data_IF_320087707575
#
_entry.id   IF_320087707575
#
_cell.length_a   1.000
_cell.length_b   1.000
_cell.length_c   1.000
_cell.angle_alpha   90.00
_cell.angle_beta   90.00
_cell.angle_gamma   90.00
#
_symmetry.space_group_name_H-M   'P 1'
#
loop_
_entity.id
_entity.type
_entity.pdbx_description
1 polymer ?
#
# COMPACT_ATOMS: atom_id res chain seq x y z
N UNK A 1 -30.59 -1.93 11.95
CA UNK A 1 -29.29 -1.21 12.22
C UNK A 1 -28.08 -2.10 12.41
N UNK A 2 -27.51 -2.07 12.08
CA UNK A 2 -25.74 -3.39 12.04
C UNK A 2 -24.49 -2.12 12.35
N UNK A 3 -24.37 -1.92 13.39
CA UNK A 3 -22.65 -1.28 13.29
C UNK A 3 -21.42 -1.94 13.14
N UNK A 4 -20.67 -1.42 12.50
CA UNK A 4 -19.81 -2.05 11.95
C UNK A 4 -18.34 -1.53 13.22
N UNK A 5 -17.84 -2.72 13.68
CA UNK A 5 -17.05 -2.63 14.27
C UNK A 5 -15.65 -1.87 14.25
N UNK A 6 -15.37 -1.17 15.25
CA UNK A 6 -14.09 -0.45 15.11
C UNK A 6 -13.23 -0.99 15.48
N UNK A 7 -11.82 -1.06 14.46
CA UNK A 7 -10.67 -1.19 14.69
C UNK A 7 -9.91 -0.38 15.59
N UNK A 8 -9.83 -0.07 16.56
CA UNK A 8 -9.00 0.67 17.54
C UNK A 8 -8.96 -0.51 18.68
N UNK A 9 -6.98 -1.23 18.47
CA UNK A 9 -6.71 -1.61 19.66
C UNK A 9 -6.33 -0.18 20.75
N UNK A 10 -6.85 -0.95 22.15
CA UNK A 10 -7.02 -0.65 23.52
C UNK A 10 -5.01 -0.71 23.93
N UNK A 11 -4.74 0.48 23.81
CA UNK A 11 -3.25 1.04 24.81
C UNK A 11 -3.77 0.41 26.17
N UNK A 12 -2.95 -0.57 26.54
CA UNK A 12 -2.55 -0.95 28.11
C UNK A 12 -1.69 -0.13 28.12
N UNK A 13 -1.70 0.56 29.69
CA UNK A 13 -0.68 1.57 30.15
C UNK A 13 0.73 0.37 30.83
N UNK A 14 2.00 0.86 30.85
CA UNK A 14 2.74 1.24 31.19
C UNK A 14 3.39 1.84 32.07
N UNK A 15 3.02 1.68 33.84
CA UNK A 15 4.38 2.35 34.68
C UNK A 15 5.27 2.88 34.61
N UNK A 16 5.34 4.26 34.80
CA UNK A 16 5.82 5.26 34.63
C UNK A 16 7.92 4.93 35.17
N UNK A 17 8.81 4.74 34.62
CA UNK A 17 10.41 5.32 35.14
C UNK A 17 11.06 6.50 35.07
N UNK A 18 11.16 7.45 35.65
CA UNK A 18 11.20 8.53 35.71
C UNK A 18 13.24 8.48 35.18
N UNK A 19 13.31 8.85 33.77
CA UNK A 19 14.82 9.22 33.75
C UNK A 19 15.19 10.68 34.29
N UNK A 20 16.81 10.64 34.95
CA UNK A 20 17.10 12.50 35.34
C UNK A 20 17.81 12.57 33.66
N UNK A 21 17.46 13.97 34.44
CA UNK A 21 18.03 14.85 33.23
C UNK A 21 19.31 15.21 33.52
N UNK A 22 20.61 15.00 32.77
CA UNK A 22 21.99 16.08 33.19
C UNK A 22 21.40 17.49 33.47
N UNK A 23 22.03 18.49 33.84
CA UNK A 23 22.23 19.80 33.99
C UNK A 23 22.68 21.02 32.73
N UNK A 24 21.96 21.44 32.70
CA UNK A 24 22.69 22.87 31.69
C UNK A 24 23.97 23.66 32.38
N UNK A 25 24.75 23.54 31.48
CA UNK A 25 26.04 25.06 31.77
C UNK A 25 26.11 25.88 30.64
N UNK A 26 25.96 26.77 30.96
CA UNK A 26 25.50 28.27 29.73
C UNK A 26 27.38 28.28 29.43
N UNK A 27 27.19 28.95 28.17
CA UNK A 27 28.75 29.18 28.00
C UNK A 27 28.51 30.56 26.62
N UNK A 28 28.37 31.76 27.03
CA UNK A 28 28.05 32.79 26.02
C UNK A 28 28.88 33.33 25.45
N UNK A 29 29.70 33.41 23.84
CA UNK A 29 30.68 33.72 23.42
C UNK A 29 29.94 34.52 22.15
N UNK A 30 29.39 35.91 22.24
CA UNK A 30 29.14 37.02 21.46
C UNK A 30 30.90 37.26 21.09
N UNK A 31 31.08 37.18 19.54
CA UNK A 31 32.11 38.35 19.36
C UNK A 31 32.68 38.13 18.07
N UNK A 32 31.87 38.45 16.65
CA UNK A 32 32.58 39.37 15.78
C UNK A 32 31.97 39.38 14.67
N UNK A 33 31.08 40.75 14.59
CA UNK A 33 30.93 40.83 12.91
C UNK A 33 31.82 40.92 12.18
N UNK A 34 32.01 40.77 10.82
CA UNK A 34 32.49 41.33 10.07
C UNK A 34 32.02 41.04 8.25
N UNK A 35 31.22 42.42 8.05
CA UNK A 35 31.41 42.72 7.26
C UNK A 35 32.35 41.94 5.89
N UNK A 36 32.56 41.41 4.40
CA UNK A 36 32.66 41.59 3.62
C UNK A 36 31.97 41.62 2.33
N UNK A 37 31.80 42.42 1.68
CA UNK A 37 30.65 42.79 0.41
C UNK A 37 31.59 42.50 -0.83
N UNK A 38 31.33 41.25 -1.54
CA UNK A 38 30.93 41.61 -2.87
C UNK A 38 32.46 41.90 -3.77
N UNK A 39 32.99 40.95 -4.41
CA UNK A 39 33.08 40.92 -6.00
C UNK A 39 33.17 39.79 -6.59
N UNK A 40 32.60 38.94 -7.81
CA UNK A 40 33.03 38.15 -8.55
C UNK A 40 31.70 37.07 -9.17
N UNK A 41 30.75 37.83 -9.44
CA UNK A 41 29.83 37.29 -10.25
C UNK A 41 30.43 36.92 -11.69
N UNK A 42 30.76 35.66 -11.90
CA UNK A 42 31.43 35.52 -13.88
C UNK A 42 30.36 34.77 -14.33
N UNK A 43 30.10 35.82 -15.41
CA UNK A 43 29.23 35.70 -16.68
C UNK A 43 29.51 34.80 -17.83
N UNK A 44 29.07 33.20 -17.57
CA UNK A 44 29.74 32.32 -18.19
C UNK A 44 29.49 30.86 -17.87
N UNK A 45 28.35 30.48 -16.95
CA UNK A 45 28.07 29.13 -16.41
C UNK A 45 26.82 29.43 -17.21
N UNK A 46 26.64 28.03 -18.45
CA UNK A 46 25.49 27.80 -19.38
C UNK A 46 25.01 26.93 -17.65
N UNK A 47 23.77 27.00 -17.93
CA UNK A 47 22.82 26.05 -16.67
C UNK A 47 23.68 24.65 -16.95
N UNK A 48 24.19 24.74 -15.80
CA UNK A 48 24.23 22.96 -15.57
C UNK A 48 22.94 22.11 -15.39
N UNK A 49 22.74 21.52 -16.66
CA UNK A 49 21.39 20.85 -16.65
C UNK A 49 21.48 20.22 -15.05
N UNK A 50 20.00 20.79 -14.87
CA UNK A 50 19.51 20.30 -13.56
C UNK A 50 19.25 18.66 -14.06
N UNK A 51 19.79 17.88 -13.47
CA UNK A 51 19.39 16.78 -13.08
C UNK A 51 17.90 16.17 -13.33
N UNK A 52 17.19 15.91 -14.41
CA UNK A 52 15.88 15.53 -13.60
C UNK A 52 15.61 14.72 -12.75
N UNK A 53 14.73 15.50 -11.75
CA UNK A 53 14.37 15.26 -10.07
C UNK A 53 14.38 13.82 -10.40
N UNK A 54 14.61 12.98 -9.74
CA UNK A 54 14.51 11.16 -9.78
C UNK A 54 12.69 11.00 -9.71
N UNK A 55 11.98 11.34 -10.83
CA UNK A 55 10.61 10.87 -11.31
C UNK A 55 10.53 9.45 -11.09
N UNK A 56 8.97 9.41 -10.61
CA UNK A 56 8.28 7.71 -10.55
C UNK A 56 8.71 7.49 -12.27
N UNK A 57 8.53 6.56 -12.28
CA UNK A 57 8.30 5.96 -14.07
C UNK A 57 7.36 4.82 -13.86
N UNK A 58 6.68 4.82 -15.02
CA UNK A 58 5.49 3.70 -15.41
C UNK A 58 6.27 2.30 -15.10
N UNK A 59 7.48 2.21 -15.32
CA UNK A 59 8.01 0.37 -15.30
C UNK A 59 8.46 0.40 -13.94
N UNK A 60 8.67 1.16 -12.94
CA UNK A 60 8.69 1.22 -11.72
C UNK A 60 7.50 0.42 -11.09
N UNK A 61 5.88 1.24 -11.21
CA UNK A 61 5.05 1.11 -10.82
C UNK A 61 4.45 -0.04 -11.37
N UNK A 62 5.10 -0.30 -12.53
CA UNK A 62 4.26 -1.81 -13.35
C UNK A 62 5.13 -3.08 -12.73
N UNK A 63 6.26 -2.73 -12.29
CA UNK A 63 7.15 -3.36 -11.41
C UNK A 63 6.37 -4.13 -10.35
N UNK A 64 5.79 -2.82 -9.31
CA UNK A 64 4.85 -3.20 -8.26
C UNK A 64 3.93 -4.03 -8.23
N UNK A 65 3.31 -3.67 -9.56
CA UNK A 65 1.83 -4.33 -9.76
C UNK A 65 2.35 -5.74 -10.24
N UNK A 66 3.29 -6.00 -10.98
CA UNK A 66 3.58 -7.72 -11.30
C UNK A 66 3.83 -8.34 -10.06
N UNK A 67 4.98 -7.94 -9.15
CA UNK A 67 4.98 -8.65 -7.74
C UNK A 67 3.58 -8.62 -6.94
N UNK A 68 3.29 -7.34 -7.10
CA UNK A 68 1.41 -7.68 -6.36
C UNK A 68 0.82 -9.39 -6.95
N UNK A 69 0.67 -8.56 -8.13
CA UNK A 69 -0.03 -10.21 -8.19
C UNK A 69 0.74 -11.86 -8.99
N UNK A 70 2.11 -11.68 -8.97
CA UNK A 70 2.79 -12.88 -8.41
C UNK A 70 2.54 -12.94 -6.90
N UNK A 71 2.65 -12.41 -6.48
CA UNK A 71 2.42 -12.90 -4.48
C UNK A 71 0.76 -12.73 -4.57
N UNK A 72 0.05 -12.38 -4.51
CA UNK A 72 -1.39 -12.66 -4.54
C UNK A 72 -1.59 -14.25 -5.24
N UNK A 73 -1.42 -14.31 -6.13
CA UNK A 73 -1.38 -15.70 -7.45
C UNK A 73 -0.62 -16.82 -5.99
N UNK A 74 0.41 -16.53 -5.30
CA UNK A 74 0.94 -17.56 -4.69
C UNK A 74 -0.27 -17.72 -3.28
N UNK A 75 -0.58 -16.89 -2.69
CA UNK A 75 -1.66 -16.91 -2.02
C UNK A 75 -2.95 -17.72 -1.92
N UNK A 76 -3.52 -17.52 -3.26
CA UNK A 76 -4.35 -17.96 -4.01
C UNK A 76 -4.59 -19.32 -4.05
N UNK A 77 -3.05 -19.71 -4.58
CA UNK A 77 -2.73 -21.01 -4.75
C UNK A 77 -2.97 -21.79 -3.64
N UNK A 78 -1.73 -21.16 -2.24
CA UNK A 78 -2.19 -21.46 -1.20
C UNK A 78 -3.79 -21.83 -0.77
N UNK A 79 -4.26 -20.88 -0.64
CA UNK A 79 -5.54 -21.10 -0.24
C UNK A 79 -6.81 -22.56 -1.23
N UNK A 80 -6.36 -23.19 -2.40
CA UNK A 80 -6.93 -24.30 -3.27
C UNK A 80 -6.66 -25.31 -2.27
N UNK A 81 -5.41 -25.81 -1.40
CA UNK A 81 -5.58 -26.70 -0.64
C UNK A 81 -6.27 -26.47 0.71
N UNK A 82 -6.74 -25.38 1.05
CA UNK A 82 -7.73 -25.85 2.11
C UNK A 82 -9.21 -25.89 2.52
N UNK A 83 -9.79 -26.65 3.18
CA UNK A 83 -11.27 -26.55 3.01
C UNK A 83 -11.85 -25.85 3.02
N UNK A 84 -13.80 -25.48 2.67
CA UNK A 84 -14.16 -24.39 2.26
C UNK A 84 -14.71 -23.97 4.01
N UNK A 85 -14.66 -25.21 5.06
CA UNK A 85 -14.75 -24.74 6.11
C UNK A 85 -13.38 -23.89 6.59
N UNK A 86 -12.16 -24.08 6.25
CA UNK A 86 -11.08 -23.56 6.91
C UNK A 86 -11.08 -22.22 6.35
N UNK A 87 -11.30 -22.04 4.65
CA UNK A 87 -11.55 -20.47 3.99
C UNK A 87 -12.23 -19.45 4.36
N UNK A 88 -13.86 -20.05 5.43
CA UNK A 88 -14.80 -18.84 5.88
C UNK A 88 -14.61 -19.63 7.52
N UNK A 89 -13.11 -20.17 7.82
CA UNK A 89 -13.58 -19.65 9.54
C UNK A 89 -13.00 -18.84 10.80
N UNK A 90 -13.51 -18.76 11.76
CA UNK A 90 -12.60 -17.63 12.22
C UNK A 90 -11.65 -17.40 12.34
N UNK A 91 -10.59 -16.31 12.60
CA UNK A 91 -9.03 -16.52 12.65
C UNK A 91 -8.82 -15.02 13.47
N UNK A 92 -7.82 -15.15 13.77
CA UNK A 92 -7.24 -14.24 14.82
C UNK A 92 -6.40 -12.49 13.44
N UNK A 93 -7.12 -12.70 12.59
CA UNK A 93 -6.91 -11.69 11.48
C UNK A 93 -7.52 -10.09 11.47
N UNK A 94 -7.14 -9.07 10.85
CA UNK A 94 -8.08 -7.89 11.24
C UNK A 94 -9.42 -7.78 10.23
N UNK A 95 -9.27 -8.58 9.29
CA UNK A 95 -10.58 -9.63 8.63
C UNK A 95 -10.84 -10.31 9.11
N UNK A 96 -10.99 -11.44 9.78
CA UNK A 96 -12.01 -12.30 10.83
C UNK A 96 -11.90 -13.56 10.34
N UNK A 97 -11.40 -13.78 8.97
CA UNK A 97 -11.39 -14.82 8.16
C UNK A 97 -10.34 -15.17 7.58
N UNK A 98 -9.74 -16.39 6.37
CA UNK A 98 -9.02 -15.81 5.70
C UNK A 98 -9.90 -15.14 4.28
N UNK A 99 -11.08 -16.06 3.96
CA UNK A 99 -12.18 -15.18 3.16
C UNK A 99 -12.05 -13.96 3.43
N UNK A 100 -12.44 -13.15 4.34
CA UNK A 100 -12.51 -12.08 4.89
C UNK A 100 -11.14 -11.35 4.58
N UNK A 101 -9.94 -11.91 4.31
CA UNK A 101 -8.71 -11.10 4.12
C UNK A 101 -8.36 -10.75 3.16
N UNK A 102 -8.98 -11.83 2.08
CA UNK A 102 -8.66 -12.19 0.88
C UNK A 102 -9.93 -11.24 0.10
N UNK A 103 -10.96 -11.27 0.39
CA UNK A 103 -12.29 -10.07 0.34
C UNK A 103 -12.13 -8.74 0.62
N UNK A 104 -11.57 -8.60 1.14
CA UNK A 104 -11.02 -7.01 1.32
C UNK A 104 -9.92 -6.68 0.85
N UNK A 105 -9.05 -7.42 -0.04
CA UNK A 105 -7.91 -7.14 -0.75
C UNK A 105 -8.24 -6.72 -1.73
N UNK A 106 -8.99 -7.61 -2.07
CA UNK A 106 -9.42 -7.37 -3.43
C UNK A 106 -10.39 -6.47 -4.00
N UNK A 107 -10.97 -5.91 -2.25
CA UNK A 107 -12.16 -5.22 -2.62
C UNK A 107 -11.75 -3.62 -2.60
N UNK A 108 -10.50 -3.97 -1.73
CA UNK A 108 -9.69 -2.31 -1.54
C UNK A 108 -9.12 -2.03 -3.29
N UNK A 109 -8.30 -3.05 -4.04
CA UNK A 109 -8.19 -2.57 -5.14
C UNK A 109 -9.07 -2.33 -5.94
N UNK A 110 -10.28 -3.34 -6.60
CA UNK A 110 -11.58 -2.33 -7.19
C UNK A 110 -11.58 -1.50 -6.27
N UNK A 111 -12.32 -0.49 -5.50
CA UNK A 111 -12.77 0.47 -4.97
C UNK A 111 -11.20 1.94 -5.37
N UNK A 112 -9.81 1.38 -4.85
CA UNK A 112 -8.84 2.16 -5.86
C UNK A 112 -9.22 2.34 -7.19
N UNK A 113 -9.14 1.22 -8.15
CA UNK A 113 -9.03 1.19 -9.25
C UNK A 113 -10.38 2.00 -10.07
N UNK A 114 -11.77 2.00 -9.55
CA UNK A 114 -12.62 2.91 -9.56
C UNK A 114 -12.13 4.27 -9.40
N UNK A 115 -11.31 4.66 -8.56
CA UNK A 115 -10.78 6.01 -8.35
C UNK A 115 -10.09 6.19 -9.45
N UNK A 116 -9.22 5.49 -9.56
CA UNK A 116 -8.07 6.02 -10.78
C UNK A 116 -8.73 6.00 -11.86
N UNK A 117 -9.30 4.77 -12.32
CA UNK A 117 -9.79 5.30 -14.12
C UNK A 117 -11.16 5.88 -14.40
N UNK A 118 -12.21 5.60 -13.14
CA UNK A 118 -13.72 5.96 -13.48
C UNK A 118 -13.83 7.35 -12.57
N UNK A 119 -13.02 8.26 -11.75
CA UNK A 119 -13.00 9.03 -10.96
C UNK A 119 -14.10 8.55 -9.86
N UNK A 120 -14.74 6.99 -9.77
CA UNK A 120 -16.07 6.85 -8.93
C UNK A 120 -15.79 6.70 -7.50
N UNK A 121 -16.35 7.44 -6.60
CA UNK A 121 -15.99 7.31 -5.20
C UNK A 121 -17.06 6.45 -4.65
N UNK A 122 -16.90 5.19 -4.56
CA UNK A 122 -18.20 4.37 -4.07
C UNK A 122 -17.93 4.53 -2.29
N UNK A 123 -18.83 4.33 -1.62
CA UNK A 123 -19.22 4.46 0.01
C UNK A 123 -18.98 3.09 0.80
N UNK A 124 -18.97 1.71 -0.41
CA UNK A 124 -18.54 0.57 0.66
C UNK A 124 -17.66 -0.54 -0.56
N UNK A 125 -16.88 -0.98 0.21
CA UNK A 125 -16.20 -2.35 -0.31
C UNK A 125 -17.10 -3.23 -0.72
N UNK A 126 -16.92 -4.33 -1.68
CA UNK A 126 -16.98 -5.61 -1.51
C UNK A 126 -16.63 -6.53 -0.10
N UNK A 127 -17.42 -7.30 -0.04
CA UNK A 127 -17.42 -7.81 1.59
C UNK A 127 -17.41 -9.33 1.32
N UNK A 128 -16.42 -10.09 2.23
CA UNK A 128 -16.66 -11.54 2.17
C UNK A 128 -17.90 -12.54 1.66
N UNK A 129 -19.18 -12.12 1.98
CA UNK A 129 -20.44 -12.49 1.66
C UNK A 129 -20.88 -12.33 -0.18
N UNK A 130 -19.81 -11.08 -1.00
CA UNK A 130 -19.73 -11.30 -2.40
C UNK A 130 -18.90 -12.56 -3.38
N UNK A 131 -18.07 -12.72 -1.87
CA UNK A 131 -17.19 -14.25 -2.61
C UNK A 131 -17.56 -15.43 -1.60
N UNK A 132 -18.53 -16.00 -2.31
CA UNK A 132 -18.92 -17.53 -0.95
C UNK A 132 -17.96 -18.19 -1.33
N UNK A 133 -17.39 -18.50 -2.14
CA UNK A 133 -15.96 -19.19 -2.13
C UNK A 133 -14.87 -18.97 -3.12
N UNK A 134 -14.00 -19.71 -2.76
CA UNK A 134 -12.21 -19.40 -3.44
C UNK A 134 -12.69 -18.88 -4.73
N UNK A 135 -13.47 -19.77 -5.17
CA UNK A 135 -13.46 -19.91 -6.96
C UNK A 135 -14.58 -18.96 -7.14
N UNK A 136 -15.49 -17.96 -7.20
CA UNK A 136 -15.50 -16.61 -7.03
C UNK A 136 -14.71 -15.72 -6.86
N UNK A 137 -14.18 -15.42 -6.00
CA UNK A 137 -13.27 -14.47 -5.62
C UNK A 137 -11.94 -14.77 -6.43
N UNK A 138 -11.41 -16.02 -6.84
CA UNK A 138 -10.76 -15.97 -7.61
C UNK A 138 -11.05 -15.49 -9.34
N UNK A 139 -12.48 -15.81 -9.77
CA UNK A 139 -12.85 -15.02 -10.65
C UNK A 139 -12.58 -13.85 -10.99
N UNK A 140 -13.21 -13.59 -9.96
CA UNK A 140 -13.65 -11.95 -9.62
C UNK A 140 -12.31 -11.33 -9.80
N UNK A 141 -11.33 -11.74 -8.94
CA UNK A 141 -9.57 -11.29 -8.72
C UNK A 141 -9.40 -11.43 -10.31
N UNK A 142 -9.27 -12.19 -11.34
CA UNK A 142 -8.42 -12.26 -12.26
C UNK A 142 -9.12 -11.48 -13.49
N UNK A 143 -10.64 -11.22 -12.83
CA UNK A 143 -11.43 -9.97 -13.69
C UNK A 143 -10.52 -8.68 -13.88
N UNK A 144 -10.24 -8.54 -12.26
CA UNK A 144 -9.48 -7.38 -11.34
C UNK A 144 -8.75 -6.95 -11.89
N UNK A 145 -7.31 -8.05 -12.39
CA UNK A 145 -5.93 -7.96 -12.79
C UNK A 145 -6.19 -7.63 -14.17
N UNK A 146 -6.71 -7.97 -14.94
CA UNK A 146 -6.84 -7.73 -16.35
C UNK A 146 -7.36 -6.44 -16.75
N UNK A 147 -8.09 -5.37 -15.53
CA UNK A 147 -8.93 -4.44 -15.43
C UNK A 147 -7.64 -3.41 -15.02
N UNK A 148 -6.74 -3.89 -14.00
CA UNK A 148 -5.66 -2.68 -13.42
C UNK A 148 -4.63 -3.05 -14.38
N UNK A 149 -4.38 -4.13 -15.16
CA UNK A 149 -3.29 -3.77 -15.61
C UNK A 149 -3.82 -3.28 -17.26
N UNK A 150 -4.54 -3.27 -18.46
CA UNK A 150 -5.29 -2.19 -18.72
C UNK A 150 -5.23 -1.08 -18.89
N UNK A 151 -5.47 -0.99 -17.19
CA UNK A 151 -5.39 1.10 -16.80
C UNK A 151 -3.94 1.33 -16.75
N UNK A 152 -3.04 0.76 -15.92
CA UNK A 152 -1.26 0.84 -15.80
C UNK A 152 -1.13 1.42 -17.60
N UNK A 153 -0.98 0.35 -17.90
CA UNK A 153 -0.75 0.12 -19.78
C UNK A 153 -1.38 1.25 -20.44
N UNK A 154 -2.01 2.24 -20.20
CA UNK A 154 -2.89 3.28 -20.61
C UNK A 154 -1.93 4.56 -19.92
N UNK A 155 -1.28 4.40 -18.74
CA UNK A 155 -0.88 5.76 -18.54
C UNK A 155 0.58 5.86 -18.81
N UNK A 156 0.99 7.42 -19.00
CA UNK A 156 2.39 7.70 -19.12
C UNK A 156 3.29 8.71 -18.08
N UNK A 157 4.45 8.29 -17.47
CA UNK A 157 5.36 9.13 -16.93
C UNK A 157 4.97 10.05 -16.40
N UNK A 158 4.13 11.13 -17.09
CA UNK A 158 3.74 12.49 -16.30
C UNK A 158 2.28 12.48 -15.66
N UNK A 159 1.34 11.53 -15.95
CA UNK A 159 0.10 11.16 -15.60
C UNK A 159 0.32 10.99 -14.09
N UNK A 160 1.73 9.71 -13.48
CA UNK A 160 1.81 9.43 -12.27
C UNK A 160 2.19 10.47 -11.28
N UNK A 161 2.46 11.72 -11.70
CA UNK A 161 2.54 12.76 -11.07
C UNK A 161 1.51 14.01 -10.81
N UNK A 162 0.31 13.15 -11.32
CA UNK A 162 -0.90 14.11 -11.60
C UNK A 162 -1.40 13.92 -10.11
N UNK A 163 -2.20 14.90 -9.82
CA UNK A 163 -2.95 14.90 -8.46
C UNK A 163 -4.36 14.47 -8.84
N UNK A 164 -5.02 13.43 -7.59
CA UNK A 164 -6.24 12.83 -7.99
C UNK A 164 -7.29 12.72 -7.16
N UNK A 165 -8.13 13.81 -7.21
CA UNK A 165 -9.37 14.34 -6.16
C UNK A 165 -10.33 12.73 -5.66
N UNK A 166 -10.55 12.78 -4.53
CA UNK A 166 -11.33 11.38 -4.70
C UNK A 166 -11.92 11.47 -3.11
N UNK A 167 -13.34 10.83 -2.72
CA UNK A 167 -13.75 10.65 -1.68
C UNK A 167 -13.85 9.46 -1.18
N UNK A 168 -13.66 9.34 -0.03
CA UNK A 168 -13.41 8.11 0.84
C UNK A 168 -14.98 7.41 1.11
N UNK A 169 -15.16 6.30 1.43
CA UNK A 169 -15.66 5.46 2.12
C UNK A 169 -16.95 6.38 2.72
N UNK A 170 -16.59 7.28 3.23
CA UNK A 170 -17.00 7.81 4.61
C UNK A 170 -17.80 9.73 3.82
N UNK A 171 -17.47 9.59 3.06
CA UNK A 171 -17.58 10.92 1.85
C UNK A 171 -17.21 11.61 2.03
N UNK A 172 -15.89 11.70 2.64
CA UNK A 172 -15.03 12.98 2.91
C UNK A 172 -13.88 12.91 1.80
N UNK A 173 -13.34 14.47 1.46
CA UNK A 173 -13.25 14.88 -0.03
C UNK A 173 -11.24 14.68 0.76
N UNK A 174 -10.95 14.15 -0.43
CA UNK A 174 -9.29 14.01 -0.21
C UNK A 174 -8.28 14.32 -1.44
N UNK A 175 -7.41 14.59 -1.60
CA UNK A 175 -6.34 15.03 -2.73
C UNK A 175 -5.08 14.38 -2.77
N UNK A 176 -4.45 13.32 -3.65
CA UNK A 176 -3.37 12.78 -3.45
C UNK A 176 -2.54 12.83 -4.93
N UNK A 177 -1.52 13.05 -4.82
CA UNK A 177 -0.47 12.42 -6.27
C UNK A 177 -0.71 10.71 -6.74
N UNK A 178 -1.25 11.03 -7.86
CA UNK A 178 -1.76 9.34 -8.32
C UNK A 178 -0.57 7.90 -8.03
N UNK A 179 1.17 8.36 -8.09
CA UNK A 179 1.58 6.94 -7.75
C UNK A 179 2.05 7.06 -6.15
N UNK A 180 1.50 7.95 -5.94
CA UNK A 180 1.29 7.41 -3.97
C UNK A 180 0.22 6.80 -4.09
N UNK A 181 -0.68 6.75 -4.38
CA UNK A 181 -1.72 6.09 -4.22
C UNK A 181 -1.65 4.76 -5.19
N UNK A 182 -1.12 4.29 -6.06
CA UNK A 182 -1.01 3.25 -6.87
C UNK A 182 0.23 2.51 -5.31
N UNK A 183 1.41 2.94 -5.36
CA UNK A 183 2.09 2.38 -4.29
C UNK A 183 1.56 2.11 -2.78
N UNK A 184 0.19 2.73 -2.33
CA UNK A 184 -0.33 2.81 -1.61
C UNK A 184 -1.06 1.36 -1.56
N UNK A 185 -2.17 1.29 -2.65
CA UNK A 185 -2.53 -0.38 -3.22
C UNK A 185 -2.08 -1.47 -3.04
N UNK A 186 -0.20 -1.39 -3.40
CA UNK A 186 0.14 -2.65 -3.78
C UNK A 186 1.03 -2.71 -1.89
N UNK A 187 1.43 -1.82 -1.36
CA UNK A 187 2.02 -1.86 0.18
C UNK A 187 0.56 -2.32 0.67
N UNK A 188 -0.65 -2.03 0.92
CA UNK A 188 -1.71 -2.25 1.48
C UNK A 188 -1.47 -4.01 1.47
N UNK A 189 -2.03 -3.90 0.26
CA UNK A 189 -1.92 -5.78 -0.36
C UNK A 189 -1.06 -6.53 0.39
N UNK A 190 0.45 -6.22 0.74
CA UNK A 190 0.96 -6.69 1.33
C UNK A 190 0.81 -7.14 2.44
N UNK A 191 0.47 -6.11 3.66
CA UNK A 191 -0.32 -6.45 5.00
C UNK A 191 -1.24 -7.63 5.24
N UNK A 192 -2.41 -7.43 3.79
CA UNK A 192 -3.02 -8.21 4.27
C UNK A 192 -2.93 -9.67 3.66
N UNK A 193 -2.05 -9.76 2.65
CA UNK A 193 -1.33 -11.03 2.54
C UNK A 193 -0.50 -11.63 3.05
N UNK A 194 0.18 -10.72 4.25
CA UNK A 194 1.31 -11.22 5.59
C UNK A 194 -0.31 -11.65 6.30
N UNK A 195 -0.74 -11.67 6.95
CA UNK A 195 -2.54 -11.67 7.40
C UNK A 195 -2.61 -13.16 7.45
N UNK A 196 -2.95 -13.02 5.72
CA UNK A 196 -3.55 -14.27 4.70
C UNK A 196 -2.33 -15.92 4.89
N UNK A 197 -1.31 -15.25 4.78
CA UNK A 197 -0.52 -16.09 5.15
C UNK A 197 -0.32 -16.83 6.39
N UNK A 198 -0.10 -15.83 7.18
CA UNK A 198 -0.50 -16.59 9.05
C UNK A 198 -1.38 -17.83 8.93
N UNK A 199 -2.45 -17.23 8.86
CA UNK A 199 -3.45 -18.20 8.17
C UNK A 199 -3.97 -19.45 7.77
N UNK A 200 -2.91 -19.28 6.33
CA UNK A 200 -2.83 -20.68 5.41
C UNK A 200 -1.54 -21.58 6.16
N UNK A 201 -0.49 -20.89 7.09
CA UNK A 201 0.52 -21.51 7.55
C UNK A 201 0.20 -21.95 8.89
N UNK A 202 -1.34 -21.80 9.25
CA UNK A 202 -1.83 -22.50 10.88
C UNK A 202 -2.54 -24.03 10.30
N UNK A 203 -3.31 -23.63 8.48
CA UNK A 203 -3.71 -24.39 8.52
C UNK A 203 -2.80 -25.78 7.24
N UNK A 204 -1.64 -25.80 7.59
CA UNK A 204 -0.33 -26.28 7.07
C UNK A 204 0.15 -26.24 5.43
N UNK A 205 -0.60 -24.96 5.19
CA UNK A 205 -0.61 -24.55 3.78
C UNK A 205 0.36 -23.25 3.35
N UNK A 206 1.05 -23.17 3.87
CA UNK A 206 2.28 -21.86 3.58
C UNK A 206 2.75 -21.62 2.04
N UNK A 207 2.49 -20.45 1.97
CA UNK A 207 2.39 -20.18 0.56
C UNK A 207 3.54 -19.83 -0.12
N UNK A 208 4.60 -20.08 1.27
CA UNK A 208 6.35 -19.64 1.42
C UNK A 208 6.73 -18.41 1.31
N UNK A 209 7.88 -17.73 0.41
CA UNK A 209 7.99 -16.32 0.45
C UNK A 209 7.12 -15.61 -0.48
N UNK A 210 6.74 -13.98 0.10
CA UNK A 210 6.12 -13.41 -0.43
C UNK A 210 6.88 -12.16 -0.60
N UNK A 211 8.02 -12.19 -0.67
CA UNK A 211 8.72 -10.70 -0.63
C UNK A 211 9.18 -10.21 -2.36
N UNK A 212 9.37 -9.12 -2.48
CA UNK A 212 10.20 -8.21 -3.90
C UNK A 212 10.99 -9.43 -4.34
N UNK A 213 12.25 -9.53 -3.49
CA UNK A 213 13.45 -10.30 -3.76
C UNK A 213 13.19 -11.37 -4.73
N UNK A 214 12.03 -12.18 -3.60
CA UNK A 214 11.67 -13.88 -4.02
C UNK A 214 11.18 -13.82 -5.24
N UNK A 215 10.52 -12.56 -5.83
CA UNK A 215 9.61 -12.42 -7.38
C UNK A 215 10.47 -12.05 -8.32
N UNK A 216 12.09 -11.51 -7.87
CA UNK A 216 12.76 -10.89 -8.67
C UNK A 216 13.47 -11.96 -9.12
N UNK A 217 14.09 -12.71 -8.14
CA UNK A 217 14.40 -14.15 -8.48
C UNK A 217 13.84 -15.08 -9.44
N UNK A 218 12.57 -15.33 -9.00
CA UNK A 218 11.54 -16.02 -9.71
C UNK A 218 11.56 -15.81 -11.22
N UNK A 219 11.42 -14.81 -11.49
CA UNK A 219 11.40 -13.77 -12.92
C UNK A 219 13.33 -14.11 -13.94
N UNK A 220 14.07 -14.51 -13.73
CA UNK A 220 15.23 -14.54 -13.79
C UNK A 220 15.34 -15.73 -14.34
#
# INVERSE_FOLDING_TARGET
MATSPTSCWPRRGHPGRKRPRPRSDGGALDGLARTLLLSGREPGASPVPVRARNSVTKDQITLLYDYNYWANSRVLKAATNVSREQFAAPARLSQGSLRGALAHTLGTEIVWRLRFQEGISVSTLPSESDFPTLDALQARWAEEERTMRGYLASLGDEALTAKLTYKNTKGMPFENVLWHLLVHVVNHGTQFRGEAAVALTEYGQSPGDLDLLAFLRARA
#
